data_IF_102833454108
#
_entry.id   IF_102833454108
#
_cell.length_a   1.000
_cell.length_b   1.000
_cell.length_c   1.000
_cell.angle_alpha   90.00
_cell.angle_beta   90.00
_cell.angle_gamma   90.00
#
_symmetry.space_group_name_H-M   'P 1'
#
loop_
_entity.id
_entity.type
_entity.pdbx_description
1 polymer ?
#
# COMPACT_ATOMS: atom_id res chain seq x y z
N UNK A 1 13.12 -51.91 3.70
CA UNK A 1 12.19 -51.05 3.36
C UNK A 1 11.57 -51.10 1.88
N UNK A 2 10.25 -51.64 1.72
CA UNK A 2 10.01 -51.87 0.33
C UNK A 2 10.05 -50.66 -0.91
N UNK A 3 10.63 -50.89 -2.30
CA UNK A 3 10.89 -49.82 -3.05
C UNK A 3 10.04 -49.00 -3.51
N UNK A 4 8.57 -49.73 -3.58
CA UNK A 4 7.29 -48.68 -3.87
C UNK A 4 6.97 -47.87 -2.19
N UNK A 5 7.19 -48.29 -1.27
CA UNK A 5 6.92 -47.16 0.28
C UNK A 5 8.30 -46.18 -0.04
N UNK A 6 9.19 -46.48 -0.22
CA UNK A 6 10.42 -45.51 -0.67
C UNK A 6 9.96 -44.68 -1.69
N UNK A 7 9.15 -44.92 -2.46
CA UNK A 7 9.34 -43.95 -3.64
C UNK A 7 7.91 -43.24 -3.67
N UNK A 8 6.55 -43.80 -2.49
CA UNK A 8 5.86 -43.36 -1.87
C UNK A 8 6.16 -41.97 -1.46
N UNK A 9 6.65 -41.91 -0.74
CA UNK A 9 7.11 -41.09 0.84
C UNK A 9 7.97 -40.28 -0.40
N UNK A 10 9.16 -40.11 -1.16
CA UNK A 10 9.79 -39.45 -1.74
C UNK A 10 8.50 -38.49 -2.51
N UNK A 11 7.60 -39.07 -3.23
CA UNK A 11 6.36 -38.19 -3.81
C UNK A 11 5.82 -37.20 -2.71
N UNK A 12 5.66 -37.71 -2.06
CA UNK A 12 4.50 -37.05 -0.74
C UNK A 12 5.34 -35.56 -0.37
N UNK A 13 6.68 -35.89 -0.05
CA UNK A 13 7.48 -35.35 0.29
C UNK A 13 7.16 -33.92 -0.96
N UNK A 14 7.60 -34.31 -2.33
CA UNK A 14 7.65 -33.66 -3.64
C UNK A 14 6.27 -32.85 -3.62
N UNK A 15 5.26 -33.32 -3.29
CA UNK A 15 3.95 -32.68 -3.01
C UNK A 15 3.93 -31.75 -1.99
N UNK A 16 4.51 -31.83 -0.93
CA UNK A 16 4.30 -31.17 0.47
C UNK A 16 5.64 -30.00 0.10
N UNK A 17 6.43 -30.04 -1.06
CA UNK A 17 7.34 -28.88 -1.13
C UNK A 17 6.56 -27.92 -2.45
N UNK A 18 5.03 -28.24 -3.52
CA UNK A 18 4.71 -28.04 -3.94
C UNK A 18 4.26 -26.83 -4.08
N UNK A 19 3.39 -26.45 -2.71
CA UNK A 19 3.07 -24.98 -2.16
C UNK A 19 4.48 -24.04 -2.14
N UNK A 20 5.29 -24.10 -1.92
CA UNK A 20 6.66 -23.49 -1.91
C UNK A 20 7.07 -23.19 -3.25
N UNK A 21 6.99 -23.46 -4.31
CA UNK A 21 7.30 -22.96 -5.18
C UNK A 21 5.97 -22.19 -6.11
N UNK A 22 4.49 -22.56 -5.40
CA UNK A 22 3.47 -21.34 -5.42
C UNK A 22 3.82 -19.96 -4.99
N UNK A 23 4.87 -19.52 -5.49
CA UNK A 23 4.86 -17.82 -5.61
C UNK A 23 4.24 -17.24 -6.35
N UNK A 24 2.87 -17.52 -6.33
CA UNK A 24 1.87 -16.29 -7.08
C UNK A 24 1.82 -15.09 -5.55
N UNK A 25 2.56 -14.50 -5.30
CA UNK A 25 2.88 -13.99 -3.69
C UNK A 25 2.11 -12.72 -4.55
N UNK A 26 1.24 -12.87 -4.04
CA UNK A 26 -0.08 -11.85 -3.12
C UNK A 26 0.41 -10.71 -2.57
N UNK A 27 0.93 -11.07 -1.48
CA UNK A 27 2.06 -10.56 -0.33
C UNK A 27 2.65 -9.42 -1.22
N UNK A 28 3.66 -9.73 -2.02
CA UNK A 28 4.61 -8.85 -3.05
C UNK A 28 3.95 -8.23 -4.31
N UNK A 29 3.24 -8.92 -4.80
CA UNK A 29 2.02 -8.02 -5.10
C UNK A 29 1.31 -6.52 -4.75
N UNK A 30 0.68 -7.45 -3.52
CA UNK A 30 0.08 -5.70 -2.59
C UNK A 30 0.85 -4.82 -2.27
N UNK A 31 2.39 -5.70 -2.17
CA UNK A 31 3.30 -4.72 -1.31
C UNK A 31 3.77 -3.37 -2.52
N UNK A 32 3.83 -4.51 -3.85
CA UNK A 32 4.06 -3.27 -5.04
C UNK A 32 2.90 -2.11 -5.23
N UNK A 33 1.85 -2.84 -5.40
CA UNK A 33 0.80 -1.53 -5.03
C UNK A 33 0.67 -0.91 -4.23
N UNK A 34 1.17 -1.12 -2.91
CA UNK A 34 0.76 -0.43 -1.34
C UNK A 34 2.20 0.95 -1.97
N UNK A 35 3.36 0.13 -2.47
CA UNK A 35 4.09 1.45 -2.79
C UNK A 35 4.39 2.60 -3.86
N UNK A 36 3.70 1.49 -5.06
CA UNK A 36 2.87 2.52 -6.06
C UNK A 36 2.00 4.07 -5.90
N UNK A 37 0.80 3.01 -4.82
CA UNK A 37 -0.05 4.40 -4.23
C UNK A 37 0.57 5.17 -3.40
N UNK A 38 1.68 4.90 -2.47
CA UNK A 38 2.13 6.21 -1.51
C UNK A 38 2.95 6.38 -2.11
N UNK A 39 4.16 5.69 -2.66
CA UNK A 39 5.02 6.38 -2.94
C UNK A 39 5.28 7.21 -4.70
N UNK A 40 4.17 7.42 -5.00
CA UNK A 40 3.65 7.97 -6.26
C UNK A 40 2.45 8.71 -6.71
N UNK A 41 1.33 7.74 -6.70
CA UNK A 41 -0.25 8.24 -6.60
C UNK A 41 -0.41 9.14 -5.93
N UNK A 42 -0.43 9.43 -4.63
CA UNK A 42 -0.53 9.53 -3.27
C UNK A 42 -0.03 10.89 -3.65
N UNK A 43 1.70 11.55 -3.87
CA UNK A 43 1.82 12.64 -3.88
C UNK A 43 1.42 13.36 -5.24
N UNK A 44 1.29 12.72 -6.26
CA UNK A 44 0.49 13.64 -7.32
C UNK A 44 -0.44 14.00 -7.33
N UNK A 45 -1.85 13.25 -6.39
CA UNK A 45 -3.00 13.89 -6.60
C UNK A 45 -2.64 15.13 -5.31
N UNK A 46 -1.86 15.11 -4.76
CA UNK A 46 -1.52 16.04 -3.34
C UNK A 46 -0.91 16.95 -3.70
N UNK A 47 -0.28 17.38 -4.74
CA UNK A 47 0.34 18.53 -5.44
C UNK A 47 -0.69 18.92 -6.62
N UNK A 48 -1.16 18.08 -7.05
CA UNK A 48 -2.67 18.62 -7.85
C UNK A 48 -3.44 19.61 -7.11
N UNK A 49 -4.29 18.83 -6.21
CA UNK A 49 -4.73 19.37 -4.85
C UNK A 49 -4.31 20.58 -4.53
N UNK A 50 -3.32 20.72 -4.18
CA UNK A 50 -2.43 22.13 -3.45
C UNK A 50 -2.20 23.09 -4.62
N UNK A 51 -1.89 23.15 -5.99
CA UNK A 51 -1.80 23.53 -6.95
C UNK A 51 -3.43 24.38 -7.40
N UNK A 52 -4.17 23.41 -7.32
CA UNK A 52 -5.00 24.03 -7.20
C UNK A 52 -6.01 24.91 -6.40
N UNK A 53 -5.63 24.66 -5.36
CA UNK A 53 -6.26 25.28 -4.17
C UNK A 53 -5.19 26.84 -4.12
N UNK A 54 -3.90 26.88 -4.68
CA UNK A 54 -2.93 28.30 -4.55
C UNK A 54 -3.15 28.69 -5.56
N UNK A 55 -3.53 28.84 -6.59
CA UNK A 55 -4.08 29.06 -7.91
C UNK A 55 -5.67 30.06 -7.15
N UNK A 56 -6.73 28.94 -6.99
CA UNK A 56 -7.58 29.60 -6.27
C UNK A 56 -7.06 31.13 -5.34
N UNK A 57 -6.52 30.72 -4.39
CA UNK A 57 -5.42 31.59 -3.24
C UNK A 57 -5.30 32.93 -4.29
N UNK A 58 -4.50 32.93 -4.84
CA UNK A 58 -4.06 33.82 -5.87
C UNK A 58 -5.29 34.68 -6.64
N UNK A 59 -6.08 33.61 -7.29
CA UNK A 59 -7.04 34.20 -7.72
C UNK A 59 -8.19 34.97 -7.19
N UNK A 60 -7.56 35.31 -6.20
CA UNK A 60 -8.53 36.27 -4.91
C UNK A 60 -10.19 35.92 -4.35
N UNK A 61 -10.33 34.25 -4.75
CA UNK A 61 -11.66 33.99 -4.56
C UNK A 61 -12.05 34.21 -3.13
N UNK A 62 -13.17 34.49 -2.78
CA UNK A 62 -13.49 34.21 -0.89
C UNK A 62 -13.21 32.98 -0.35
N UNK A 63 -13.64 32.35 -1.21
CA UNK A 63 -13.09 30.58 -0.03
C UNK A 63 -11.92 29.74 -0.36
N UNK A 64 -11.04 30.72 -1.27
CA UNK A 64 -9.79 30.51 -1.39
C UNK A 64 -8.59 29.86 0.10
N UNK A 65 -9.06 30.55 0.80
CA UNK A 65 -8.52 30.03 2.72
C UNK A 65 -8.60 29.02 3.04
N UNK A 66 -10.30 28.68 2.37
CA UNK A 66 -10.96 27.69 2.99
C UNK A 66 -10.39 26.54 2.20
N UNK A 67 -10.24 26.41 0.94
CA UNK A 67 -9.44 25.77 -0.07
C UNK A 67 -8.28 24.94 0.24
N UNK A 68 -7.60 26.32 0.64
CA UNK A 68 -6.03 26.29 0.93
C UNK A 68 -6.15 25.20 2.29
N UNK A 69 -6.55 25.31 3.26
CA UNK A 69 -6.67 24.90 4.60
C UNK A 69 -7.34 23.10 4.27
N UNK A 70 -8.22 23.22 3.77
CA UNK A 70 -8.63 21.71 3.24
C UNK A 70 -7.90 20.98 2.76
N UNK A 71 -6.99 21.23 1.57
CA UNK A 71 -5.68 21.20 1.06
C UNK A 71 -4.75 20.74 1.70
N UNK A 72 -4.39 21.50 2.98
CA UNK A 72 -3.40 21.43 3.56
C UNK A 72 -3.79 20.16 4.50
N UNK A 73 -5.16 19.70 5.41
CA UNK A 73 -5.34 19.06 6.26
C UNK A 73 -5.14 17.54 5.27
N UNK A 74 -6.31 17.56 3.81
CA UNK A 74 -6.23 16.03 3.68
C UNK A 74 -4.65 15.58 3.02
N UNK A 75 -3.78 16.61 2.74
CA UNK A 75 -2.40 16.10 2.24
C UNK A 75 -1.58 15.41 3.59
N UNK A 76 -2.02 16.39 5.04
CA UNK A 76 -1.93 15.74 6.26
C UNK A 76 -2.12 14.40 6.65
N UNK A 77 -3.27 14.09 6.50
CA UNK A 77 -3.91 12.97 6.73
C UNK A 77 -3.44 11.93 5.89
N UNK A 78 -3.83 12.34 4.38
CA UNK A 78 -3.27 11.19 3.51
C UNK A 78 -1.84 10.54 3.77
N UNK A 79 -0.87 11.58 3.78
CA UNK A 79 0.51 10.89 4.30
C UNK A 79 0.43 10.72 5.49
N UNK A 80 -0.34 10.50 6.86
CA UNK A 80 -0.23 10.48 7.77
C UNK A 80 -0.95 8.79 8.07
N UNK A 81 -1.74 8.91 7.21
CA UNK A 81 -2.27 7.24 7.05
C UNK A 81 -1.84 6.08 7.30
N UNK A 82 -0.95 5.78 6.44
CA UNK A 82 0.39 4.67 6.88
C UNK A 82 0.70 4.55 8.32
N UNK A 83 1.07 5.23 8.58
CA UNK A 83 1.87 5.50 10.23
C UNK A 83 0.53 5.75 11.16
N UNK A 84 -0.89 5.93 10.84
CA UNK A 84 -1.69 5.31 11.82
C UNK A 84 -1.84 3.42 11.68
N UNK A 85 -1.95 3.00 10.42
CA UNK A 85 -1.89 1.76 10.00
C UNK A 85 -0.71 0.69 10.86
N UNK A 86 0.45 1.30 10.55
CA UNK A 86 1.24 1.02 11.17
C UNK A 86 1.32 0.66 12.46
N UNK A 87 0.99 2.06 13.14
CA UNK A 87 0.64 1.83 14.99
C UNK A 87 -0.30 1.02 14.89
N UNK A 88 -1.55 0.90 14.50
CA UNK A 88 -2.56 0.03 15.13
C UNK A 88 -2.19 -2.09 15.24
N UNK A 89 -1.29 -1.94 13.62
CA UNK A 89 -0.35 -3.40 13.24
C UNK A 89 0.46 -3.47 14.87
N UNK A 90 0.95 -2.61 15.31
CA UNK A 90 1.74 -2.75 15.96
C UNK A 90 1.63 -3.06 17.80
N UNK A 91 -0.11 -2.81 17.63
CA UNK A 91 -0.74 -3.29 19.27
C UNK A 91 -0.98 -4.64 19.28
N UNK A 92 -1.61 -5.36 17.96
CA UNK A 92 -1.88 -6.29 17.65
C UNK A 92 -1.35 -7.53 17.31
N UNK A 93 -0.08 -7.48 17.54
CA UNK A 93 1.26 -8.44 17.58
C UNK A 93 1.60 -8.44 18.73
#
# INVERSE_FOLDING_TARGET
>A
MNNKNLISCLIAFVFMLFPLVGFCSVESSLMAVQNKLIGTILPLAAIIGLVFAGLSFVAGSANARSHLILAIIGAAIGFGAPSIVSWIQSMVH
#
